data_IF_335677076442
#
_entry.id   IF_335677076442
#
_cell.length_a   1.000
_cell.length_b   1.000
_cell.length_c   1.000
_cell.angle_alpha   90.00
_cell.angle_beta   90.00
_cell.angle_gamma   90.00
#
_symmetry.space_group_name_H-M   'P 1'
#
loop_
_entity.id
_entity.type
_entity.pdbx_description
1 polymer ?
#
# COMPACT_ATOMS: atom_id res chain seq x y z
N UNK A 1 -8.32 -9.08 -19.36
CA UNK A 1 -9.34 -7.48 -18.56
C UNK A 1 -9.51 -8.12 -17.58
N UNK A 2 -9.42 -7.39 -16.23
CA UNK A 2 -9.88 -7.79 -14.59
C UNK A 2 -10.93 -6.50 -14.74
N UNK A 3 -12.44 -7.52 -14.74
CA UNK A 3 -13.90 -6.62 -15.15
C UNK A 3 -14.14 -6.40 -13.42
N UNK A 4 -13.84 -5.25 -13.04
CA UNK A 4 -13.95 -4.80 -11.44
C UNK A 4 -15.40 -4.21 -11.21
N UNK A 5 -15.99 -4.06 -12.67
CA UNK A 5 -17.82 -2.90 -12.99
C UNK A 5 -18.45 -4.00 -11.80
N UNK A 6 -19.46 -3.06 -10.88
CA UNK A 6 -20.31 -3.59 -10.27
C UNK A 6 -21.63 -2.93 -10.80
N UNK A 7 -22.47 -3.52 -11.31
CA UNK A 7 -23.54 -2.96 -11.92
C UNK A 7 -24.95 -2.94 -11.32
N UNK A 8 -26.11 -2.74 -11.27
CA UNK A 8 -27.55 -3.11 -10.75
C UNK A 8 -28.51 -2.85 -11.84
N UNK A 9 -29.05 -3.78 -12.57
CA UNK A 9 -29.31 -3.70 -13.99
C UNK A 9 -28.45 -3.70 -14.82
N UNK A 10 -29.10 -2.70 -15.72
CA UNK A 10 -28.00 -1.48 -16.44
C UNK A 10 -26.74 -0.38 -16.08
N UNK A 11 -27.25 -0.23 -14.91
CA UNK A 11 -26.56 0.88 -14.00
C UNK A 11 -24.92 0.48 -13.91
N UNK A 12 -24.23 1.13 -13.93
CA UNK A 12 -22.75 0.94 -12.77
C UNK A 12 -23.01 2.00 -11.74
N UNK A 13 -23.00 1.06 -10.47
CA UNK A 13 -22.84 1.47 -9.30
C UNK A 13 -21.76 1.43 -8.71
N UNK A 14 -20.30 1.19 -9.51
CA UNK A 14 -19.41 1.14 -8.93
C UNK A 14 -17.74 0.33 -9.77
N UNK A 15 -17.30 0.66 -8.63
CA UNK A 15 -15.78 -0.82 -9.21
C UNK A 15 -15.68 -1.65 -7.95
N UNK A 16 -15.64 -2.80 -7.66
CA UNK A 16 -15.28 -3.55 -6.43
C UNK A 16 -13.70 -3.81 -6.12
N UNK A 17 -12.90 -3.10 -5.12
CA UNK A 17 -12.21 -3.81 -4.64
C UNK A 17 -11.18 -4.99 -4.24
N UNK A 18 -10.50 -5.71 -5.32
CA UNK A 18 -9.90 -7.22 -5.07
C UNK A 18 -9.58 -7.37 -3.64
N UNK A 19 -9.24 -6.33 -2.91
CA UNK A 19 -8.64 -6.27 -1.85
C UNK A 19 -9.57 -5.90 -0.39
N UNK A 20 -10.25 -4.96 -0.52
CA UNK A 20 -11.00 -5.01 0.99
C UNK A 20 -12.45 -5.16 1.11
N UNK A 21 -12.53 -5.43 -0.76
CA UNK A 21 -14.09 -6.04 -1.26
C UNK A 21 -15.27 -5.03 -1.43
N UNK A 22 -14.82 -3.67 -0.83
CA UNK A 22 -15.66 -2.57 -1.12
C UNK A 22 -15.61 -2.06 -2.58
N UNK A 23 -17.22 -1.45 -2.14
CA UNK A 23 -17.58 -0.60 -4.24
C UNK A 23 -16.83 0.65 -3.85
N UNK A 24 -16.01 1.23 -5.12
CA UNK A 24 -15.78 2.62 -5.02
C UNK A 24 -16.36 2.69 -6.08
N UNK A 25 -16.50 4.12 -5.89
CA UNK A 25 -17.19 5.11 -7.31
C UNK A 25 -15.60 5.69 -8.70
N UNK A 26 -15.10 4.84 -7.95
CA UNK A 26 -13.58 5.49 -8.87
C UNK A 26 -12.56 4.56 -8.22
N UNK A 27 -11.58 4.18 -9.09
CA UNK A 27 -10.44 2.85 -8.39
C UNK A 27 -9.80 2.89 -10.03
N UNK A 28 -8.62 2.83 -9.78
CA UNK A 28 -7.75 2.53 -10.86
C UNK A 28 -7.19 0.76 -10.72
N UNK A 29 -7.41 0.61 -11.91
CA UNK A 29 -7.21 -1.41 -12.16
C UNK A 29 -8.04 -2.28 -11.00
N UNK A 30 -7.28 -3.20 -10.28
CA UNK A 30 -7.93 -3.85 -9.25
C UNK A 30 -8.36 -3.91 -7.61
N UNK A 31 -7.34 -2.64 -7.37
CA UNK A 31 -7.43 -2.43 -6.14
C UNK A 31 -7.67 -1.05 -5.90
N UNK A 32 -8.03 -0.04 -5.05
CA UNK A 32 -8.75 1.12 -4.71
C UNK A 32 -7.16 1.79 -4.08
N UNK A 33 -7.35 3.23 -4.12
CA UNK A 33 -6.84 4.05 -3.82
C UNK A 33 -5.88 4.13 -2.41
N UNK A 34 -6.99 3.65 -1.29
CA UNK A 34 -6.79 3.85 -0.20
C UNK A 34 -5.66 2.30 0.22
N UNK A 35 -5.98 1.50 -0.51
CA UNK A 35 -5.16 0.18 -0.04
C UNK A 35 -3.89 0.16 -0.89
N UNK A 36 -3.75 0.95 -2.30
CA UNK A 36 -2.53 0.87 -2.42
C UNK A 36 -1.57 2.44 -2.05
N UNK A 37 -2.20 3.23 -1.23
CA UNK A 37 -1.95 4.10 -0.56
C UNK A 37 -1.11 3.51 0.49
N UNK A 38 -1.94 2.87 0.81
CA UNK A 38 -1.62 1.99 2.77
C UNK A 38 -0.29 1.15 2.13
N UNK A 39 0.09 0.84 1.12
CA UNK A 39 1.27 -0.40 0.63
C UNK A 39 2.06 0.30 0.47
N UNK A 40 1.82 2.02 -0.21
CA UNK A 40 2.95 2.65 -0.45
C UNK A 40 3.74 3.08 1.09
N UNK A 41 2.31 3.65 2.08
CA UNK A 41 3.39 4.06 3.26
C UNK A 41 3.63 2.71 4.14
N UNK A 42 3.32 1.70 3.90
CA UNK A 42 4.14 0.35 4.54
C UNK A 42 5.20 0.05 3.95
N UNK A 43 5.33 0.17 2.38
CA UNK A 43 7.20 0.31 2.14
C UNK A 43 8.10 1.33 2.30
N UNK A 44 7.39 2.36 2.71
CA UNK A 44 7.96 3.98 3.31
C UNK A 44 8.69 3.40 4.64
N UNK A 45 7.67 3.00 5.30
CA UNK A 45 7.95 2.78 6.64
C UNK A 45 8.83 1.90 7.03
N UNK A 46 8.94 0.79 5.97
CA UNK A 46 10.07 -0.64 5.88
C UNK A 46 11.51 0.13 5.41
N UNK A 47 11.66 0.84 4.83
CA UNK A 47 12.59 1.53 4.10
C UNK A 47 13.25 2.27 5.45
N UNK A 48 12.22 3.09 6.23
CA UNK A 48 12.86 3.91 7.21
C UNK A 48 13.63 3.02 8.66
N UNK A 49 12.70 2.13 8.69
CA UNK A 49 12.98 0.74 9.58
C UNK A 49 14.30 0.30 9.36
N UNK A 50 14.36 0.01 7.95
CA UNK A 50 16.08 -0.52 7.91
C UNK A 50 16.63 0.76 7.83
N UNK A 51 16.89 2.17 7.23
CA UNK A 51 17.64 2.92 7.82
C UNK A 51 18.41 3.28 8.98
N UNK A 52 16.92 3.51 9.90
CA UNK A 52 17.27 3.36 11.26
C UNK A 52 18.15 1.92 12.19
N UNK A 53 17.57 1.31 11.57
CA UNK A 53 18.75 -0.35 12.28
C UNK A 53 19.92 -0.17 11.90
N UNK A 54 20.37 0.19 10.59
CA UNK A 54 21.67 0.36 9.69
C UNK A 54 22.56 1.29 10.51
N UNK A 55 21.95 2.77 10.74
CA UNK A 55 22.23 3.75 11.68
C UNK A 55 22.67 3.30 12.92
N UNK A 56 21.52 2.71 13.60
CA UNK A 56 21.84 1.87 14.90
C UNK A 56 23.30 1.15 15.25
N UNK A 57 23.69 0.06 13.79
CA UNK A 57 24.78 -0.70 13.82
C UNK A 57 25.62 0.30 13.97
N UNK A 58 25.84 1.09 13.02
CA UNK A 58 27.28 2.37 12.92
C UNK A 58 27.34 2.55 13.86
N UNK A 59 26.44 3.22 14.74
CA UNK A 59 26.39 4.10 15.54
C UNK A 59 26.99 3.11 17.03
N UNK A 60 26.86 1.77 17.01
CA UNK A 60 27.34 0.78 18.02
C UNK A 60 28.70 0.22 17.71
N UNK A 61 28.84 0.04 16.25
CA UNK A 61 30.24 -0.18 15.83
C UNK A 61 31.34 0.91 16.53
N UNK A 62 30.88 2.24 15.74
CA UNK A 62 31.87 3.77 16.15
C UNK A 62 32.34 3.88 17.68
N UNK A 63 30.92 3.33 18.70
CA UNK A 63 31.47 3.29 19.94
C UNK A 63 32.11 1.89 20.32
N UNK A 64 32.02 0.81 20.14
CA UNK A 64 32.90 -0.26 20.67
C UNK A 64 34.64 -0.30 19.54
N UNK A 65 34.91 0.73 18.80
CA UNK A 65 35.84 0.74 18.22
C UNK A 65 36.49 2.35 17.88
N UNK A 66 36.25 2.95 18.72
CA UNK A 66 36.93 4.01 19.27
C UNK A 66 36.37 3.98 20.55
#
# INVERSE_FOLDING_TARGET
MFNNSVYCGDKLIGFRCSRCDDIKSKMWGTICNSCRDNDRKHKELLKEMKKSKENFIVKLFKRIFN
#
